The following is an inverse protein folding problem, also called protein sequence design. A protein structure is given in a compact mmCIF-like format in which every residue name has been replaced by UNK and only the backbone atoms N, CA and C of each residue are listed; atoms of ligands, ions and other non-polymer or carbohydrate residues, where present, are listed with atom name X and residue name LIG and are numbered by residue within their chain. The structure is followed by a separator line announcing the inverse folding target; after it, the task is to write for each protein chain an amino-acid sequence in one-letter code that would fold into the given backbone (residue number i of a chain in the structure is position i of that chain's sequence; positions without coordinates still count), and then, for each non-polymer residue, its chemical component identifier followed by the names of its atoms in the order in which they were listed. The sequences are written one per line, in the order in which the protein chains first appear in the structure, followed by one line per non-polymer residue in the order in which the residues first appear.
data_IF_220782293114
#
_entry.id   IF_220782293114
#
_cell.length_a   1.000
_cell.length_b   1.000
_cell.length_c   1.000
_cell.angle_alpha   90.00
_cell.angle_beta   90.00
_cell.angle_gamma   90.00
#
_symmetry.space_group_name_H-M   'P 1'
#
loop_
_entity.id
_entity.type
_entity.pdbx_description
1 polymer ?
#
# COMPACT_ATOMS: atom_id res chain seq x y z
N UNK A 1 -7.79 -15.56 -14.31
CA UNK A 1 -7.26 -15.57 -12.72
C UNK A 1 -6.14 -14.26 -12.79
N UNK A 2 -6.24 -13.08 -11.97
CA UNK A 2 -5.41 -11.82 -11.62
C UNK A 2 -4.07 -12.46 -11.67
N UNK A 3 -3.00 -11.81 -12.17
CA UNK A 3 -1.76 -11.78 -12.47
C UNK A 3 -0.74 -11.75 -11.41
N UNK A 4 -0.49 -12.36 -10.42
CA UNK A 4 0.88 -12.45 -9.38
C UNK A 4 1.86 -12.09 -10.02
N UNK A 5 2.71 -11.41 -9.26
CA UNK A 5 4.78 -11.31 -9.13
C UNK A 5 5.14 -11.34 -8.18
N UNK A 6 6.54 -11.88 -8.09
CA UNK A 6 7.21 -12.09 -7.02
C UNK A 6 8.69 -10.99 -7.55
N UNK A 7 8.58 -10.99 -6.41
CA UNK A 7 10.64 -9.76 -6.45
C UNK A 7 11.03 -9.96 -7.21
N UNK A 8 11.49 -10.98 -7.53
CA UNK A 8 12.54 -11.56 -8.77
C UNK A 8 12.10 -11.17 -9.42
N UNK A 9 10.82 -10.93 -10.36
CA UNK A 9 10.00 -10.84 -11.46
C UNK A 9 10.25 -9.31 -12.07
N UNK A 10 10.29 -8.77 -10.99
CA UNK A 10 10.58 -7.00 -11.20
C UNK A 10 11.62 -6.53 -11.50
N UNK A 11 11.87 -5.34 -12.98
CA UNK A 11 13.05 -4.79 -12.67
C UNK A 11 13.54 -4.27 -11.81
N UNK A 12 14.49 -4.01 -11.97
CA UNK A 12 15.25 -3.07 -10.84
C UNK A 12 15.44 -1.81 -11.79
N UNK A 13 15.09 -0.59 -10.81
CA UNK A 13 15.14 0.41 -11.51
C UNK A 13 16.36 1.36 -11.98
N UNK A 14 16.27 1.66 -12.79
CA UNK A 14 17.07 2.35 -13.94
C UNK A 14 17.24 3.72 -13.36
N UNK A 15 18.59 4.63 -13.81
CA UNK A 15 19.45 5.77 -13.16
C UNK A 15 18.34 6.82 -13.63
N UNK A 16 17.72 6.91 -14.80
CA UNK A 16 16.88 7.41 -15.51
C UNK A 16 15.34 7.51 -14.57
N UNK A 17 14.95 6.44 -14.26
CA UNK A 17 14.14 6.52 -13.25
C UNK A 17 14.49 7.08 -11.66
N UNK A 18 15.27 6.25 -11.59
CA UNK A 18 16.14 7.39 -10.36
C UNK A 18 15.79 8.88 -9.87
N UNK A 19 16.00 9.05 -11.46
CA UNK A 19 16.53 10.90 -11.55
C UNK A 19 15.24 11.42 -11.65
N UNK A 20 14.32 10.96 -12.50
CA UNK A 20 12.78 11.25 -12.64
C UNK A 20 11.84 10.64 -12.49
N UNK A 21 10.96 11.40 -11.19
CA UNK A 21 9.99 10.91 -10.84
C UNK A 21 8.44 10.41 -11.93
N UNK A 22 8.65 10.91 -13.12
CA UNK A 22 7.74 10.94 -13.77
C UNK A 22 8.09 9.29 -14.33
N UNK A 23 9.42 9.35 -14.69
CA UNK A 23 9.67 7.61 -15.25
C UNK A 23 9.22 6.89 -14.44
N UNK A 24 9.40 6.56 -13.32
CA UNK A 24 9.60 5.92 -12.29
C UNK A 24 7.94 5.76 -11.96
N UNK A 25 6.88 6.65 -12.59
CA UNK A 25 5.59 6.73 -12.35
C UNK A 25 4.96 5.86 -13.25
N UNK A 26 5.61 6.65 -14.79
CA UNK A 26 5.27 5.42 -15.40
C UNK A 26 5.42 4.14 -15.61
N UNK A 27 6.52 3.86 -14.96
CA UNK A 27 7.13 2.26 -15.17
C UNK A 27 5.93 1.73 -13.58
N UNK A 28 6.13 2.04 -12.83
CA UNK A 28 4.66 1.51 -12.41
C UNK A 28 3.45 1.28 -12.90
N UNK A 29 2.94 2.51 -13.69
CA UNK A 29 1.77 2.24 -15.15
C UNK A 29 1.84 0.80 -15.39
N UNK A 30 3.27 0.88 -16.19
CA UNK A 30 3.24 -0.20 -16.84
C UNK A 30 3.04 -2.07 -16.55
N UNK A 31 3.85 -1.99 -15.51
CA UNK A 31 3.91 -3.17 -14.36
C UNK A 31 2.25 -3.06 -13.73
N UNK A 32 1.37 -2.91 -14.03
CA UNK A 32 0.12 -3.32 -13.22
C UNK A 32 -0.68 -3.89 -14.67
N UNK A 33 -0.29 -5.07 -14.76
CA UNK A 33 -1.13 -6.03 -15.42
C UNK A 33 -2.35 -6.48 -15.17
N UNK A 34 -2.91 -5.67 -13.86
CA UNK A 34 -3.92 -6.38 -13.44
C UNK A 34 -5.14 -4.77 -13.97
N UNK A 35 -5.10 -4.08 -14.66
CA UNK A 35 -5.39 -2.88 -15.12
C UNK A 35 -6.50 -3.52 -15.77
N UNK A 36 -6.19 -4.23 -16.79
CA UNK A 36 -7.28 -4.83 -17.76
C UNK A 36 -8.24 -5.51 -17.18
N UNK A 37 -7.71 -6.20 -15.82
CA UNK A 37 -9.05 -7.50 -15.80
C UNK A 37 -10.49 -6.67 -15.07
N UNK A 38 -11.27 -6.97 -14.97
CA UNK A 38 -12.59 -6.70 -14.58
C UNK A 38 -12.21 -6.78 -12.82
N UNK A 39 -13.17 -5.29 -12.83
CA UNK A 39 -12.41 -4.98 -11.11
C UNK A 39 -12.86 -6.28 -9.86
N UNK A 40 -13.99 -7.35 -10.17
CA UNK A 40 -14.71 -8.26 -9.50
C UNK A 40 -13.57 -9.26 -9.69
N UNK A 41 -12.70 -9.05 -10.34
CA UNK A 41 -11.72 -10.36 -10.22
C UNK A 41 -10.10 -9.79 -9.87
N UNK A 42 -9.67 -8.55 -9.97
CA UNK A 42 -8.66 -8.16 -8.97
C UNK A 42 -8.74 -8.22 -7.48
N UNK A 43 -7.65 -9.10 -7.03
CA UNK A 43 -7.82 -9.50 -5.47
C UNK A 43 -7.36 -8.24 -4.80
N UNK A 44 -6.68 -6.96 -5.28
CA UNK A 44 -6.77 -5.67 -4.16
C UNK A 44 -7.71 -5.15 -4.39
N UNK A 45 -8.35 -4.74 -4.97
CA UNK A 45 -10.05 -4.06 -5.22
C UNK A 45 -10.96 -5.14 -4.30
N UNK A 46 -11.09 -6.32 -4.26
CA UNK A 46 -11.93 -7.44 -3.17
C UNK A 46 -11.18 -7.27 -2.09
N UNK A 47 -10.18 -6.99 -1.32
CA UNK A 47 -9.57 -6.98 -0.24
C UNK A 47 -9.57 -5.03 0.05
N UNK A 48 -9.53 -4.28 -0.90
CA UNK A 48 -10.12 -2.95 -0.77
C UNK A 48 -11.49 -2.78 0.01
N UNK A 49 -12.58 -3.55 -0.83
CA UNK A 49 -13.92 -3.65 -0.43
C UNK A 49 -14.16 -3.85 0.89
N UNK A 50 -13.47 -4.67 1.48
CA UNK A 50 -12.88 -5.33 2.74
C UNK A 50 -12.79 -4.61 3.73
N UNK A 51 -12.08 -3.20 3.42
CA UNK A 51 -11.97 -2.43 4.62
C UNK A 51 -12.80 -1.48 4.68
N UNK A 52 -13.33 -0.86 3.34
CA UNK A 52 -14.33 0.01 3.25
C UNK A 52 -15.86 -0.27 4.40
N UNK A 53 -16.26 -1.49 4.39
CA UNK A 53 -17.05 -1.98 4.93
C UNK A 53 -16.88 -1.65 6.44
N UNK A 54 -15.90 -1.11 7.21
CA UNK A 54 -15.45 -1.36 8.24
C UNK A 54 -15.48 0.02 8.74
N UNK A 55 -15.71 1.25 7.68
CA UNK A 55 -15.78 2.77 7.73
C UNK A 55 -16.92 2.99 8.21
N UNK A 56 -16.88 3.74 9.85
CA UNK A 56 -18.16 4.92 10.34
C UNK A 56 -17.70 5.77 10.12
N UNK A 57 -18.71 6.61 9.69
CA UNK A 57 -18.61 8.08 9.32
C UNK A 57 -18.56 8.98 10.58
N UNK A 58 -19.04 8.22 11.88
CA UNK A 58 -19.47 9.49 12.61
C UNK A 58 -17.86 9.81 13.31
N UNK A 59 -17.91 10.65 13.99
CA UNK A 59 -16.63 11.14 14.47
C UNK A 59 -16.99 11.49 16.01
N UNK A 60 -16.12 11.36 16.74
CA UNK A 60 -16.38 11.07 18.29
C UNK A 60 -15.85 10.28 19.43
N UNK A 61 -16.46 9.07 17.95
CA UNK A 61 -16.29 7.90 18.93
C UNK A 61 -14.85 6.73 19.00
N UNK A 62 -14.33 6.91 19.83
CA UNK A 62 -12.86 6.17 19.54
C UNK A 62 -13.25 4.45 18.59
N UNK A 63 -12.31 4.68 17.22
CA UNK A 63 -12.26 3.65 16.51
C UNK A 63 -11.65 2.47 16.97
N UNK A 64 -12.32 0.90 16.99
CA UNK A 64 -12.12 -0.03 18.05
C UNK A 64 -11.36 -1.06 16.76
N UNK A 65 -10.47 -1.21 16.81
CA UNK A 65 -9.83 -2.11 15.64
C UNK A 65 -10.09 -3.56 16.15
N UNK A 66 -10.99 -4.36 15.15
CA UNK A 66 -11.00 -5.68 16.15
C UNK A 66 -10.14 -6.83 15.12
N UNK A 67 -9.76 -8.17 15.71
CA UNK A 67 -9.42 -8.65 15.08
C UNK A 67 -9.63 -9.72 14.11
N UNK A 68 -10.53 -9.07 13.39
CA UNK A 68 -11.28 -9.16 11.79
C UNK A 68 -10.72 -8.16 11.01
N UNK A 69 -10.73 -6.49 11.29
CA UNK A 69 -10.43 -6.01 10.81
C UNK A 69 -8.66 -5.76 10.83
N UNK A 70 -8.11 -6.04 11.35
CA UNK A 70 -6.18 -6.53 11.34
C UNK A 70 -6.21 -7.66 10.47
N UNK A 71 -7.07 -8.95 10.31
CA UNK A 71 -6.63 -10.04 9.46
C UNK A 71 -6.98 -9.01 7.63
N UNK A 72 -7.83 -8.25 7.54
CA UNK A 72 -8.09 -7.56 6.31
C UNK A 72 -7.31 -6.32 6.16
N UNK A 73 -6.33 -5.83 7.12
CA UNK A 73 -5.53 -5.12 6.55
C UNK A 73 -4.53 -5.58 6.05
N UNK A 74 -3.64 -6.72 6.75
CA UNK A 74 -3.12 -8.03 6.55
C UNK A 74 -3.24 -8.19 4.96
N UNK A 75 -4.44 -9.04 4.42
CA UNK A 75 -5.00 -9.36 3.75
C UNK A 75 -4.43 -8.31 2.04
N UNK A 76 -4.82 -6.88 2.78
CA UNK A 76 -4.83 -5.92 1.55
C UNK A 76 -3.39 -5.58 1.01
N UNK A 77 -2.40 -5.42 2.01
CA UNK A 77 -1.16 -5.68 1.80
C UNK A 77 -0.53 -6.34 1.05
N UNK A 78 -0.80 -7.37 1.89
CA UNK A 78 -0.36 -8.61 0.75
C UNK A 78 -0.87 -8.42 -0.46
N UNK A 79 -1.88 -8.29 -0.59
CA UNK A 79 -2.52 -8.26 -2.41
C UNK A 79 -1.83 -7.06 -2.74
N UNK A 80 -1.52 -6.01 -2.28
CA UNK A 80 -0.96 -5.10 -2.83
C UNK A 80 0.72 -5.62 -3.36
N UNK A 81 1.21 -6.31 -1.95
CA UNK A 81 2.78 -6.69 -2.33
C UNK A 81 3.07 -8.02 -3.33
N UNK A 82 1.66 -8.58 -4.05
CA UNK A 82 1.91 -9.25 -4.77
C UNK A 82 1.82 -8.70 -6.48
N UNK A 83 1.79 -7.61 -6.41
CA UNK A 83 1.57 -6.32 -7.82
C UNK A 83 2.91 -6.04 -8.19
N UNK A 84 2.69 -5.90 -9.30
CA UNK A 84 4.37 -5.09 -10.14
C UNK A 84 4.50 -4.07 -9.95
N UNK A 85 3.90 -3.16 -9.85
CA UNK A 85 3.75 -1.55 -9.03
C UNK A 85 4.39 -1.98 -8.00
N UNK A 86 4.03 -2.29 -6.80
CA UNK A 86 4.31 -2.01 -5.36
C UNK A 86 5.48 -2.73 -5.09
N UNK A 87 5.51 -4.02 -5.43
CA UNK A 87 6.69 -4.68 -5.97
C UNK A 87 8.29 -3.97 -6.27
N UNK A 88 7.74 -2.90 -7.29
CA UNK A 88 8.67 -2.02 -8.16
C UNK A 88 9.18 -0.69 -7.27
N UNK A 89 8.12 -0.35 -6.42
CA UNK A 89 8.04 0.95 -5.59
C UNK A 89 9.01 0.31 -4.30
N UNK A 90 8.98 -0.56 -3.95
CA UNK A 90 10.38 -0.97 -2.92
C UNK A 90 11.90 -1.02 -3.89
N UNK A 91 11.63 -2.01 -4.69
CA UNK A 91 13.00 -1.45 -4.94
C UNK A 91 13.06 -0.16 -5.66
N UNK A 92 12.66 0.39 -6.04
CA UNK A 92 12.73 1.87 -6.16
C UNK A 92 13.21 2.73 -4.81
N UNK A 93 12.57 2.86 -3.46
CA UNK A 93 12.62 3.27 -2.88
C UNK A 93 13.85 2.47 -1.89
N UNK A 94 13.95 1.59 -2.35
CA UNK A 94 15.48 0.56 -1.58
C UNK A 94 17.12 1.47 -2.22
N UNK A 95 17.14 1.74 -3.88
CA UNK A 95 18.02 2.26 -4.45
C UNK A 95 17.95 3.52 -4.40
N UNK A 96 16.83 4.53 -3.58
CA UNK A 96 17.17 5.46 -3.37
C UNK A 96 17.62 5.82 -1.90
N UNK A 97 17.79 4.85 -1.38
CA UNK A 97 18.13 4.69 0.25
C UNK A 97 17.41 4.98 1.40
N UNK A 98 16.04 5.40 1.17
CA UNK A 98 14.39 5.57 1.77
C UNK A 98 14.60 4.26 2.79
N UNK A 99 14.25 3.10 2.13
CA UNK A 99 14.02 2.07 3.02
C UNK A 99 14.91 1.29 3.06
N UNK A 100 15.29 0.59 3.72
CA UNK A 100 15.85 -0.18 4.20
C UNK A 100 15.67 -1.60 4.38
N UNK A 101 16.07 -2.97 4.52
CA UNK A 101 15.47 -4.26 5.13
C UNK A 101 14.89 -5.36 3.89
N UNK A 102 14.14 -5.97 4.04
CA UNK A 102 13.34 -7.00 3.29
C UNK A 102 11.77 -6.34 3.03
N UNK A 103 11.21 -7.26 2.16
CA UNK A 103 10.18 -6.82 1.84
C UNK A 103 9.17 -7.16 3.03
N UNK A 104 9.51 -7.67 3.92
CA UNK A 104 9.09 -8.00 5.04
C UNK A 104 8.46 -6.80 5.91
N UNK A 105 9.47 -6.00 6.27
CA UNK A 105 10.23 -4.85 7.02
C UNK A 105 9.31 -3.79 5.85
N UNK A 106 9.14 -3.54 4.73
CA UNK A 106 8.59 -3.03 3.95
C UNK A 106 6.68 -2.94 3.83
N UNK A 107 6.38 -4.17 4.03
CA UNK A 107 4.95 -5.00 4.53
C UNK A 107 4.33 -4.04 6.33
N UNK A 108 5.68 -4.13 6.81
CA UNK A 108 5.53 -3.61 8.24
C UNK A 108 5.81 -2.21 8.37
N UNK A 109 5.95 -1.88 7.37
CA UNK A 109 6.05 0.05 7.24
C UNK A 109 4.65 0.57 6.37
N UNK A 110 4.88 -0.19 5.68
CA UNK A 110 3.24 0.23 4.99
C UNK A 110 2.45 0.32 5.76
N UNK A 111 2.07 -1.21 6.47
CA UNK A 111 1.24 -0.92 8.27
C UNK A 111 0.77 -0.04 8.63
N UNK A 112 2.25 0.15 9.22
CA UNK A 112 2.76 1.71 10.54
C UNK A 112 2.32 3.09 9.74
N UNK A 113 2.82 3.19 8.24
CA UNK A 113 2.36 4.40 7.66
C UNK A 113 0.72 4.05 7.35
N UNK A 114 -0.24 3.00 6.74
CA UNK A 114 -1.80 3.46 6.49
C UNK A 114 -2.56 2.82 7.41
N UNK A 115 -2.40 1.81 8.39
CA UNK A 115 -3.43 1.26 9.35
C UNK A 115 -2.95 1.47 10.54
N UNK A 116 -1.77 2.46 10.77
CA UNK A 116 -1.19 2.48 12.34
C UNK A 116 -2.46 3.88 12.91
N UNK A 117 -2.94 3.79 13.77
CA UNK A 117 -4.64 4.83 14.00
C UNK A 117 -3.48 5.63 14.99
N UNK A 118 -2.69 6.72 14.27
CA UNK A 118 -2.62 8.27 14.61
C UNK A 118 -3.57 8.42 15.45
N UNK A 119 -3.34 9.16 16.99
CA UNK A 119 -4.61 9.98 17.44
C UNK A 119 -4.11 11.35 17.12
N UNK A 120 -5.14 11.72 16.43
CA UNK A 120 -5.37 13.35 15.96
C UNK A 120 -5.38 14.15 17.68
N UNK A 121 -3.54 14.57 18.00
CA UNK A 121 -3.55 15.53 19.01
C UNK A 121 -4.74 16.54 18.79
N UNK A 122 -5.48 16.59 19.21
CA UNK A 122 -6.49 17.96 19.05
C UNK A 122 -5.73 19.10 19.27
N UNK A 123 -5.08 20.00 18.77
CA UNK A 123 -4.30 21.14 18.82
C UNK A 123 -5.70 22.10 20.28
N UNK A 124 -5.48 21.61 21.04
CA UNK A 124 -6.68 22.09 22.80
C UNK A 124 -5.51 24.23 22.36
N UNK A 125 -6.07 24.70 21.40
CA UNK A 125 -5.29 26.09 21.20
C UNK A 125 -6.15 27.30 20.57
N UNK A 126 -7.47 27.07 20.58
CA UNK A 126 -8.29 28.43 20.67
C UNK A 126 -9.31 28.53 21.29
N UNK A 127 -9.75 28.93 22.55
CA UNK A 127 -10.74 29.65 23.29
C UNK A 127 -10.32 29.75 24.78
N UNK A 128 -9.73 31.21 24.37
CA UNK A 128 -9.67 32.53 25.07
C UNK A 128 -9.08 33.68 24.75
#
# INVERSE_FOLDING_TARGET
MASTMSLDNVPEPTQAELSDLQLAAQKLWELDRNRLEPVNQIPTYKAFYALLDNYIPQTGIPEVVDDTELKENTRFLKACLQTGPLLYAFKYLQAKGVVKGSITDFEEELNTIWFNMYRRQGHDADSR
#
